data_IF_967946166334
#
_entry.id   IF_967946166334
#
_cell.length_a   1.000
_cell.length_b   1.000
_cell.length_c   1.000
_cell.angle_alpha   90.00
_cell.angle_beta   90.00
_cell.angle_gamma   90.00
#
_symmetry.space_group_name_H-M   'P 1'
#
loop_
_entity.id
_entity.type
_entity.pdbx_description
1 polymer ?
#
# COMPACT_ATOMS: atom_id res chain seq x y z
N UNK A 1 -10.78 -13.12 8.11
CA UNK A 1 -9.40 -12.94 7.42
C UNK A 1 -8.13 -13.12 8.71
N UNK A 2 -9.06 -13.81 9.80
CA UNK A 2 -8.05 -14.78 11.22
C UNK A 2 -7.12 -15.81 10.38
N UNK A 3 -7.21 -15.79 8.91
CA UNK A 3 -6.04 -17.06 8.84
C UNK A 3 -4.98 -16.13 8.21
N UNK A 4 -4.96 -15.27 7.94
CA UNK A 4 -3.56 -14.39 7.50
C UNK A 4 -2.64 -14.58 8.08
N UNK A 5 -1.39 -15.12 7.47
CA UNK A 5 -0.11 -15.70 8.16
C UNK A 5 0.81 -14.49 7.44
N UNK A 6 2.06 -14.06 8.29
CA UNK A 6 3.29 -13.26 7.90
C UNK A 6 4.12 -14.82 6.80
N UNK A 7 4.20 -13.75 5.90
CA UNK A 7 5.34 -14.93 4.40
C UNK A 7 6.47 -14.84 4.71
N UNK A 8 6.75 -14.42 5.94
CA UNK A 8 8.08 -14.16 6.56
C UNK A 8 8.30 -14.83 7.58
N UNK A 9 7.94 -14.77 8.54
CA UNK A 9 7.93 -15.65 9.88
C UNK A 9 7.21 -16.79 10.18
N UNK A 10 5.59 -16.78 9.11
CA UNK A 10 4.95 -17.45 9.46
C UNK A 10 3.60 -17.56 10.77
N UNK A 11 3.84 -16.49 11.59
CA UNK A 11 3.38 -15.62 12.75
C UNK A 11 1.50 -15.75 12.51
N UNK A 12 0.75 -15.66 13.32
CA UNK A 12 -0.63 -15.26 13.04
C UNK A 12 -1.04 -14.31 13.70
N UNK A 13 -2.26 -13.24 13.70
CA UNK A 13 -2.78 -12.39 14.34
C UNK A 13 -1.72 -11.08 13.64
N UNK A 14 -2.08 -10.53 12.38
CA UNK A 14 -1.23 -9.32 12.13
C UNK A 14 -1.94 -8.32 11.99
N UNK A 15 -1.56 -7.23 12.65
CA UNK A 15 -2.48 -6.04 12.90
C UNK A 15 -2.48 -5.28 11.41
N UNK A 16 -3.75 -4.95 11.72
CA UNK A 16 -4.58 -4.08 10.57
C UNK A 16 -3.85 -2.49 10.50
N UNK A 17 -3.24 -1.86 9.63
CA UNK A 17 -3.14 -0.60 9.43
C UNK A 17 -3.34 -0.31 7.95
N UNK A 18 -2.54 1.03 7.92
CA UNK A 18 -2.40 1.51 6.44
C UNK A 18 -1.08 2.09 6.38
N UNK A 19 -0.59 2.34 5.25
CA UNK A 19 0.54 2.87 4.72
C UNK A 19 0.75 4.35 4.62
N UNK A 20 1.11 5.64 5.36
CA UNK A 20 0.31 6.91 5.46
C UNK A 20 1.73 7.56 4.42
N UNK A 21 1.16 8.54 3.75
CA UNK A 21 1.33 9.22 3.16
C UNK A 21 1.14 10.94 3.69
N UNK A 22 2.62 11.69 3.51
CA UNK A 22 2.33 12.64 3.66
C UNK A 22 2.60 13.76 3.18
N UNK A 23 2.94 13.46 1.82
CA UNK A 23 3.25 14.51 0.84
C UNK A 23 2.21 15.34 0.34
N UNK A 24 2.57 16.56 -0.56
CA UNK A 24 1.51 17.36 -0.67
C UNK A 24 0.60 17.18 -1.64
N UNK A 25 -0.45 16.86 -1.66
CA UNK A 25 -1.09 15.94 -2.66
C UNK A 25 -1.88 14.94 -1.98
N UNK A 26 -1.30 14.55 -1.15
CA UNK A 26 -1.84 13.14 -0.44
C UNK A 26 -3.22 13.36 0.33
N UNK A 27 -3.56 12.23 0.23
CA UNK A 27 -5.19 12.65 1.35
C UNK A 27 -4.37 11.68 2.91
N UNK A 28 -3.05 11.67 3.17
CA UNK A 28 -2.78 10.86 4.21
C UNK A 28 -2.72 9.09 3.82
N UNK A 29 -2.56 8.78 3.27
CA UNK A 29 -2.40 7.36 3.02
C UNK A 29 -1.62 7.13 1.32
N UNK A 30 -1.11 6.40 1.01
CA UNK A 30 0.06 5.79 -0.25
C UNK A 30 -1.63 4.90 -0.56
N UNK A 31 -1.05 4.95 -2.16
CA UNK A 31 -1.78 4.41 -2.93
C UNK A 31 -1.66 3.77 -3.76
N UNK A 32 -1.75 2.61 -4.81
CA UNK A 32 -1.23 1.89 -6.01
C UNK A 32 -2.26 2.04 -6.87
N UNK A 33 -1.00 2.67 -8.10
CA UNK A 33 -1.24 3.09 -9.36
C UNK A 33 -0.90 1.80 -10.36
N UNK A 34 -1.70 1.97 -11.41
CA UNK A 34 -1.72 1.08 -12.51
C UNK A 34 -0.88 1.54 -13.59
N UNK A 35 0.07 0.44 -14.18
CA UNK A 35 1.48 1.10 -14.53
C UNK A 35 2.36 0.80 -14.43
N UNK A 36 3.09 1.28 -15.22
CA UNK A 36 4.75 1.22 -14.40
C UNK A 36 5.10 3.01 -13.94
N UNK A 37 5.94 2.83 -13.53
CA UNK A 37 6.69 3.94 -12.92
C UNK A 37 6.84 5.14 -14.24
N UNK A 38 6.32 6.48 -14.51
CA UNK A 38 6.22 6.84 -15.65
C UNK A 38 7.10 8.67 -14.83
N UNK A 39 7.85 9.03 -15.42
CA UNK A 39 7.75 10.34 -15.08
C UNK A 39 7.60 11.52 -15.79
N UNK A 40 6.93 12.57 -15.18
CA UNK A 40 6.67 13.78 -16.03
C UNK A 40 7.83 14.70 -16.28
N UNK A 41 7.01 15.82 -17.43
CA UNK A 41 7.70 16.76 -17.66
C UNK A 41 8.57 17.45 -16.50
N UNK A 42 7.61 17.57 -15.68
CA UNK A 42 8.08 18.02 -14.07
C UNK A 42 9.19 17.18 -13.36
N UNK A 43 9.19 15.87 -13.76
CA UNK A 43 10.01 14.76 -12.52
C UNK A 43 8.55 14.13 -11.98
N UNK A 44 7.88 14.31 -12.04
CA UNK A 44 6.98 13.78 -11.39
C UNK A 44 6.24 12.52 -11.74
N UNK A 45 5.50 11.07 -11.32
CA UNK A 45 5.04 10.29 -11.84
C UNK A 45 4.13 10.61 -12.80
N UNK A 46 3.38 9.47 -13.64
CA UNK A 46 2.40 10.05 -14.53
C UNK A 46 1.36 9.45 -13.54
N UNK A 47 0.33 9.77 -13.60
CA UNK A 47 -0.86 9.52 -12.65
C UNK A 47 -1.84 9.72 -13.09
N UNK A 48 -2.09 10.65 -14.46
CA UNK A 48 -3.56 11.47 -14.91
C UNK A 48 -3.95 10.23 -15.29
N UNK A 49 -5.20 9.92 -15.31
CA UNK A 49 -5.85 8.58 -16.10
C UNK A 49 -5.83 7.35 -15.51
N UNK A 50 -4.94 7.04 -14.57
CA UNK A 50 -4.77 5.67 -14.24
C UNK A 50 -5.56 5.09 -13.10
N UNK A 51 -5.98 3.95 -13.19
CA UNK A 51 -6.36 3.05 -11.86
C UNK A 51 -5.87 3.38 -10.82
N UNK A 52 -6.64 3.91 -9.70
CA UNK A 52 -5.90 3.65 -8.30
C UNK A 52 -6.47 3.03 -7.27
N UNK A 53 -5.97 2.51 -6.21
CA UNK A 53 -6.58 1.60 -5.30
C UNK A 53 -5.69 1.81 -4.16
N UNK A 54 -6.73 1.69 -2.98
CA UNK A 54 -6.12 1.91 -1.38
C UNK A 54 -5.08 0.63 -1.20
N UNK A 55 -4.33 1.15 -0.70
CA UNK A 55 -3.14 -0.28 -0.38
C UNK A 55 -3.71 -0.51 1.82
N UNK A 56 -4.07 -1.53 2.03
CA UNK A 56 -4.07 -1.85 2.80
C UNK A 56 -2.87 -2.82 3.65
N UNK A 57 -2.67 -2.65 4.71
CA UNK A 57 -1.37 -2.94 5.38
C UNK A 57 -1.76 -3.94 6.97
N UNK A 58 -0.97 -4.76 7.11
CA UNK A 58 -0.98 -5.55 7.96
C UNK A 58 0.63 -6.19 8.64
N UNK A 59 0.29 -5.79 9.66
CA UNK A 59 2.36 -5.71 9.78
C UNK A 59 1.72 -7.16 11.29
N UNK A 60 3.68 -7.54 11.09
CA UNK A 60 3.05 -9.06 12.03
C UNK A 60 3.89 -8.42 12.97
N UNK A 61 3.12 -8.66 14.35
CA UNK A 61 3.62 -8.36 15.49
C UNK A 61 4.66 -8.98 15.80
N UNK A 62 5.62 -9.71 15.02
CA UNK A 62 6.50 -10.87 15.73
C UNK A 62 7.76 -10.55 14.98
N UNK A 63 7.85 -10.09 13.98
CA UNK A 63 8.95 -9.63 13.21
C UNK A 63 9.03 -8.17 12.13
N UNK A 64 7.59 -7.82 12.30
CA UNK A 64 7.04 -6.44 11.75
C UNK A 64 7.06 -6.20 10.24
N UNK A 65 7.49 -7.48 9.80
CA UNK A 65 6.97 -7.98 8.18
C UNK A 65 5.53 -6.88 7.79
N UNK A 66 5.14 -6.79 6.96
CA UNK A 66 4.16 -5.78 5.94
C UNK A 66 3.31 -7.27 4.99
N UNK A 67 2.42 -7.26 4.98
CA UNK A 67 1.69 -7.76 3.98
C UNK A 67 0.88 -6.59 3.76
N UNK A 68 0.87 -6.30 2.11
CA UNK A 68 0.21 -5.27 1.08
C UNK A 68 -0.83 -5.92 0.28
N UNK A 69 -2.08 -5.37 0.26
CA UNK A 69 -3.09 -5.81 -0.58
C UNK A 69 -3.48 -4.23 -1.22
N UNK A 70 -3.19 -4.14 -2.64
CA UNK A 70 -4.12 -3.15 -3.45
C UNK A 70 -5.46 -3.56 -3.80
N UNK A 71 -6.68 -2.95 -2.62
CA UNK A 71 -7.57 -3.82 -2.49
C UNK A 71 -9.03 -2.81 -3.27
N UNK A 72 -9.26 -1.66 -2.49
CA UNK A 72 -10.95 -1.02 -2.88
C UNK A 72 -9.77 0.13 -4.04
N UNK A 73 -10.91 0.08 -5.47
CA UNK A 73 -10.61 1.34 -6.29
C UNK A 73 -10.96 2.80 -5.63
N UNK A 74 -10.46 3.82 -6.01
CA UNK A 74 -10.26 4.84 -6.14
C UNK A 74 -10.40 5.72 -6.27
#
# INVERSE_FOLDING_TARGET
MSDMRCTYCGAVGLEQGFVEDTGEGSRGYARWIAGPLERGLLGGAKRLGRPRRQIDAYRCPRCGHLELFATEPI
#
